data_IF_453850863110
#
_entry.id   IF_453850863110
#
_cell.length_a   1.000
_cell.length_b   1.000
_cell.length_c   1.000
_cell.angle_alpha   90.00
_cell.angle_beta   90.00
_cell.angle_gamma   90.00
#
_symmetry.space_group_name_H-M   'P 1'
#
loop_
_entity.id
_entity.type
_entity.pdbx_description
1 polymer ?
#
# COMPACT_ATOMS: atom_id res chain seq x y z
N UNK A 1 -10.88 38.73 7.22
CA UNK A 1 -10.52 36.94 7.76
C UNK A 1 -11.92 36.13 8.35
N UNK A 2 -12.19 35.46 7.93
CA UNK A 2 -13.63 34.48 8.12
C UNK A 2 -13.23 34.65 9.88
N UNK A 3 -14.17 34.97 10.73
CA UNK A 3 -14.37 34.77 11.98
C UNK A 3 -14.78 33.14 12.29
N UNK A 4 -13.85 32.17 12.88
CA UNK A 4 -13.64 31.00 13.31
C UNK A 4 -14.88 30.77 14.59
N UNK A 5 -15.95 29.62 14.36
CA UNK A 5 -16.95 29.77 15.03
C UNK A 5 -15.99 29.96 16.85
N UNK A 6 -16.74 30.41 18.43
CA UNK A 6 -15.71 31.01 19.04
C UNK A 6 -16.16 28.94 19.29
N UNK A 7 -15.34 28.19 20.32
CA UNK A 7 -14.77 26.87 20.47
C UNK A 7 -15.26 25.73 19.25
N UNK A 8 -14.62 25.56 17.63
CA UNK A 8 -14.85 25.11 16.60
C UNK A 8 -13.56 25.16 17.51
N UNK A 9 -12.87 23.28 16.81
CA UNK A 9 -11.75 23.03 16.27
C UNK A 9 -10.51 23.65 15.88
N UNK A 10 -10.97 24.57 14.75
CA UNK A 10 -9.71 25.37 13.95
C UNK A 10 -9.88 26.61 15.00
N UNK A 11 -10.88 27.29 15.90
CA UNK A 11 -10.39 28.15 16.93
C UNK A 11 -9.05 27.67 17.39
N UNK A 12 -9.71 26.33 18.33
CA UNK A 12 -8.80 25.84 19.38
C UNK A 12 -6.90 25.77 18.59
N UNK A 13 -6.81 25.02 17.05
CA UNK A 13 -5.62 25.42 16.76
C UNK A 13 -5.08 26.56 16.76
N UNK A 14 -5.90 27.70 16.23
CA UNK A 14 -5.46 28.91 15.98
C UNK A 14 -4.89 29.51 17.57
N UNK A 15 -5.92 28.97 18.60
CA UNK A 15 -5.55 29.33 19.64
C UNK A 15 -3.82 29.50 20.26
N UNK A 16 -4.07 27.65 20.13
CA UNK A 16 -3.17 27.22 20.47
C UNK A 16 -1.38 27.49 19.58
N UNK A 17 -1.58 27.91 18.31
CA UNK A 17 -0.46 28.52 17.69
C UNK A 17 -0.04 30.10 17.86
N UNK A 18 -1.57 30.75 18.55
CA UNK A 18 -1.36 32.69 18.51
C UNK A 18 -0.25 31.76 20.30
N UNK A 19 -0.79 31.10 20.68
CA UNK A 19 -0.25 30.94 22.69
C UNK A 19 1.31 30.46 22.37
N UNK A 20 1.40 29.96 21.36
CA UNK A 20 3.21 29.70 21.16
C UNK A 20 3.66 30.56 20.71
N UNK A 21 3.37 31.52 19.42
CA UNK A 21 3.90 32.71 19.70
C UNK A 21 4.12 33.63 20.14
N UNK A 22 3.12 33.54 20.68
CA UNK A 22 3.28 35.04 22.10
C UNK A 22 4.04 34.25 23.19
N UNK A 23 4.58 33.09 23.42
CA UNK A 23 5.35 32.75 24.62
C UNK A 23 6.45 33.49 23.90
N UNK A 24 6.72 33.36 22.69
CA UNK A 24 8.38 33.98 22.01
C UNK A 24 8.07 35.00 21.23
N UNK A 25 8.10 36.22 22.45
CA UNK A 25 7.69 37.62 21.78
C UNK A 25 8.87 38.19 21.04
N UNK A 26 10.00 38.14 21.27
CA UNK A 26 11.30 38.19 20.72
C UNK A 26 11.87 37.21 19.50
N UNK A 27 11.00 36.23 19.22
CA UNK A 27 11.31 35.46 18.26
C UNK A 27 11.61 36.28 16.81
N UNK A 28 12.99 36.11 16.50
CA UNK A 28 12.89 36.68 14.91
C UNK A 28 12.15 35.91 13.79
N UNK A 29 11.79 36.24 12.42
CA UNK A 29 11.32 35.93 11.78
C UNK A 29 11.51 34.91 11.07
N UNK A 30 12.82 34.40 10.90
CA UNK A 30 13.56 32.79 10.78
C UNK A 30 12.85 32.00 12.14
N UNK A 31 12.97 32.03 13.47
CA UNK A 31 12.16 31.33 14.69
C UNK A 31 10.66 31.54 14.47
N UNK A 32 10.13 32.22 14.21
CA UNK A 32 9.05 32.27 14.04
C UNK A 32 8.09 31.61 12.68
N UNK A 33 8.99 31.20 11.98
CA UNK A 33 9.14 30.41 10.64
C UNK A 33 9.04 28.93 11.68
N UNK A 34 10.01 28.75 11.78
CA UNK A 34 10.64 27.52 12.26
C UNK A 34 9.21 26.76 13.61
N UNK A 35 8.80 27.85 14.16
CA UNK A 35 7.90 27.27 15.08
C UNK A 35 6.40 26.76 14.43
N UNK A 36 5.98 27.79 13.19
CA UNK A 36 5.38 27.70 12.78
C UNK A 36 5.28 25.69 11.96
N UNK A 37 6.48 25.94 11.13
CA UNK A 37 6.69 24.34 10.60
C UNK A 37 6.83 23.57 12.28
N UNK A 38 7.35 23.50 13.19
CA UNK A 38 7.01 22.57 14.47
C UNK A 38 5.62 22.69 14.36
N UNK A 39 4.58 23.49 14.48
CA UNK A 39 3.26 23.56 14.58
C UNK A 39 2.51 23.21 13.63
N UNK A 40 2.95 23.05 12.72
CA UNK A 40 2.64 22.15 11.56
C UNK A 40 2.62 21.08 11.60
N UNK A 41 3.91 20.41 11.63
CA UNK A 41 4.46 19.01 12.25
C UNK A 41 3.71 18.48 13.35
N UNK A 42 3.45 18.97 14.74
CA UNK A 42 2.87 18.36 15.46
C UNK A 42 1.44 18.20 14.93
N UNK A 43 0.35 19.33 14.35
CA UNK A 43 -1.04 18.99 14.21
C UNK A 43 -0.90 17.47 12.83
N UNK A 44 0.32 17.16 12.12
CA UNK A 44 0.34 16.53 10.80
C UNK A 44 0.36 15.03 11.74
N UNK A 45 1.48 15.20 11.78
CA UNK A 45 1.85 14.07 13.74
C UNK A 45 0.36 13.65 14.76
N UNK A 46 -0.77 14.08 14.93
CA UNK A 46 -1.87 13.80 15.50
C UNK A 46 -1.70 14.21 16.88
N UNK A 47 -0.88 15.14 17.15
CA UNK A 47 -0.19 15.04 18.79
C UNK A 47 -1.49 15.21 19.32
N UNK A 48 -1.86 14.72 20.75
CA UNK A 48 -2.14 14.91 21.64
C UNK A 48 -2.76 16.38 22.78
N UNK A 49 -1.55 17.05 22.35
CA UNK A 49 -1.52 18.38 22.94
C UNK A 49 -1.93 19.50 22.31
N UNK A 50 -2.30 18.93 21.10
CA UNK A 50 -2.49 20.22 20.19
C UNK A 50 -4.03 19.70 20.10
N UNK A 51 -4.19 18.52 19.78
CA UNK A 51 -5.84 17.92 18.92
C UNK A 51 -6.07 17.57 20.20
N UNK A 52 -7.19 17.64 20.36
CA UNK A 52 -8.44 16.95 22.02
C UNK A 52 -9.53 16.63 21.46
N UNK A 53 -10.30 16.80 20.64
CA UNK A 53 -11.88 16.91 19.96
C UNK A 53 -11.72 15.60 19.08
N UNK A 54 -12.81 14.75 19.04
CA UNK A 54 -12.76 13.71 18.31
C UNK A 54 -13.23 14.23 16.43
N UNK A 55 -13.94 15.28 16.36
CA UNK A 55 -14.00 15.61 14.71
C UNK A 55 -12.47 16.40 14.54
N UNK A 56 -12.19 17.47 15.19
CA UNK A 56 -10.44 17.59 15.09
C UNK A 56 -10.08 16.37 14.63
N UNK A 57 -9.44 15.67 15.54
CA UNK A 57 -8.94 14.28 14.73
C UNK A 57 -9.02 13.44 14.04
N UNK A 58 -10.66 13.28 13.53
CA UNK A 58 -10.93 12.92 12.44
C UNK A 58 -10.20 13.60 10.96
N UNK A 59 -10.75 14.58 10.85
CA UNK A 59 -10.14 15.48 10.21
C UNK A 59 -8.83 15.38 9.78
N UNK A 60 -8.23 15.69 11.24
CA UNK A 60 -6.56 15.48 11.06
C UNK A 60 -6.33 14.15 10.47
N UNK A 61 -6.22 13.25 10.93
CA UNK A 61 -6.54 11.80 10.20
C UNK A 61 -6.69 11.71 9.05
N UNK A 62 -7.79 11.80 8.32
CA UNK A 62 -8.29 12.24 6.61
C UNK A 62 -7.31 12.75 6.08
N UNK A 63 -6.84 14.05 6.52
CA UNK A 63 -5.72 15.27 5.93
C UNK A 63 -4.42 14.14 5.91
N UNK A 64 -4.12 14.00 7.08
CA UNK A 64 -2.33 13.58 7.05
C UNK A 64 -2.75 12.19 6.21
N UNK A 65 -3.50 11.32 6.09
CA UNK A 65 -3.66 9.97 5.54
C UNK A 65 -3.76 10.55 3.83
N UNK A 66 -4.71 11.15 3.47
CA UNK A 66 -4.78 11.72 2.04
C UNK A 66 -3.62 12.33 1.37
N UNK A 67 -2.97 13.36 2.55
CA UNK A 67 -1.87 14.42 1.73
C UNK A 67 -0.32 13.03 1.74
N UNK A 68 -0.15 12.19 3.03
CA UNK A 68 0.93 11.73 3.01
C UNK A 68 0.44 10.12 1.59
N UNK A 69 -0.65 9.18 2.04
CA UNK A 69 -0.55 7.72 1.05
C UNK A 69 -1.04 8.98 -0.04
N UNK A 70 -1.78 9.52 -0.44
CA UNK A 70 -2.21 9.79 -1.78
C UNK A 70 -0.91 10.60 -2.47
N UNK A 71 -0.12 11.22 -1.72
CA UNK A 71 0.79 11.71 -2.77
C UNK A 71 1.89 10.72 -2.84
N UNK A 72 2.08 9.48 -2.27
CA UNK A 72 3.00 8.82 -2.68
C UNK A 72 2.62 7.68 -3.55
N UNK A 73 1.11 7.83 -3.24
CA UNK A 73 0.53 6.60 -4.29
C UNK A 73 0.88 7.52 -5.91
N UNK A 74 0.33 8.81 -6.17
CA UNK A 74 0.36 9.19 -7.23
C UNK A 74 1.98 9.06 -7.80
N UNK A 75 2.65 9.52 -6.95
CA UNK A 75 4.18 9.58 -7.29
C UNK A 75 4.75 8.08 -7.71
N UNK A 76 4.24 7.29 -7.56
CA UNK A 76 4.33 5.99 -7.46
C UNK A 76 3.85 5.45 -8.54
N UNK A 77 2.46 5.93 -9.19
CA UNK A 77 2.10 5.63 -9.82
C UNK A 77 2.44 6.50 -11.37
N UNK A 78 2.61 7.34 -11.41
CA UNK A 78 3.35 8.46 -12.49
C UNK A 78 4.75 7.45 -12.44
N UNK A 79 5.68 7.63 -11.96
CA UNK A 79 6.77 6.92 -11.91
C UNK A 79 6.72 5.62 -12.24
N UNK A 80 5.26 4.60 -12.54
CA UNK A 80 4.67 3.42 -13.30
C UNK A 80 4.88 3.45 -14.36
N UNK A 81 4.11 4.47 -14.89
CA UNK A 81 3.86 4.89 -15.99
C UNK A 81 4.73 5.21 -16.74
N UNK A 82 5.82 5.95 -16.67
CA UNK A 82 7.19 6.43 -17.00
C UNK A 82 8.19 5.06 -17.21
N UNK A 83 8.13 4.19 -16.39
CA UNK A 83 8.96 3.48 -16.48
C UNK A 83 8.21 2.25 -17.44
N UNK A 84 6.61 2.24 -17.53
CA UNK A 84 5.91 1.15 -18.76
C UNK A 84 5.98 1.89 -19.99
N UNK A 85 6.21 3.44 -19.98
CA UNK A 85 6.12 4.08 -21.35
C UNK A 85 7.78 3.75 -22.16
N UNK A 86 9.05 3.88 -21.32
CA UNK A 86 9.88 3.54 -21.57
C UNK A 86 10.60 2.34 -21.94
N UNK A 87 10.00 1.43 -21.12
CA UNK A 87 9.87 -0.23 -21.47
C UNK A 87 8.98 -0.51 -22.70
N UNK A 88 8.41 0.00 -22.72
CA UNK A 88 7.32 -0.31 -24.33
C UNK A 88 8.06 0.02 -25.37
N UNK A 89 8.65 1.40 -25.17
CA UNK A 89 9.30 2.22 -25.92
C UNK A 89 10.48 1.60 -26.97
N UNK A 90 11.56 0.85 -26.08
CA UNK A 90 12.54 0.59 -25.65
C UNK A 90 12.40 -1.31 -26.64
N UNK A 91 10.80 -2.07 -26.62
CA UNK A 91 10.35 -2.58 -27.03
C UNK A 91 10.09 -2.61 -28.63
N UNK A 92 9.68 -1.88 -28.64
CA UNK A 92 9.31 -1.45 -30.12
C UNK A 92 10.36 -1.26 -30.67
N UNK A 93 11.36 -0.18 -30.57
CA UNK A 93 12.73 -0.28 -31.36
C UNK A 93 13.57 -1.50 -32.00
N UNK A 94 12.99 -2.66 -31.02
CA UNK A 94 13.74 -4.12 -31.45
C UNK A 94 12.81 -4.70 -32.78
N UNK A 95 10.93 -4.09 -32.56
CA UNK A 95 10.68 -4.68 -33.79
C UNK A 95 9.46 -6.08 -33.05
N UNK A 96 8.79 -6.32 -34.02
CA UNK A 96 7.88 -7.53 -32.84
C UNK A 96 8.15 -8.81 -32.57
N UNK A 97 9.27 -9.17 -33.57
CA UNK A 97 9.90 -10.95 -33.46
C UNK A 97 10.65 -10.68 -32.49
N UNK A 98 11.95 -9.75 -32.41
CA UNK A 98 13.27 -9.41 -31.72
C UNK A 98 12.67 -9.04 -30.47
N UNK A 99 11.53 -8.00 -30.02
CA UNK A 99 11.01 -7.63 -28.63
C UNK A 99 11.00 -8.96 -27.61
N UNK A 100 10.12 -10.32 -28.67
CA UNK A 100 9.46 -11.45 -27.90
C UNK A 100 10.84 -12.03 -26.78
N UNK A 101 11.37 -12.60 -26.98
CA UNK A 101 12.62 -13.10 -26.22
C UNK A 101 12.71 -12.21 -24.84
N UNK A 102 12.75 -10.65 -24.73
CA UNK A 102 12.95 -10.12 -24.09
C UNK A 102 12.26 -9.63 -23.33
N UNK A 103 10.83 -9.51 -23.46
CA UNK A 103 9.15 -9.39 -23.08
C UNK A 103 9.15 -10.62 -22.07
N UNK A 104 9.47 -12.00 -22.59
CA UNK A 104 9.17 -13.28 -21.33
C UNK A 104 10.16 -13.08 -20.35
N UNK A 105 11.57 -12.66 -20.66
CA UNK A 105 12.24 -12.60 -19.93
C UNK A 105 12.06 -11.73 -18.53
N UNK A 106 11.91 -10.67 -19.18
CA UNK A 106 11.22 -9.70 -18.49
C UNK A 106 10.28 -9.80 -17.52
N UNK A 107 9.38 -10.45 -18.23
CA UNK A 107 7.84 -11.11 -17.48
C UNK A 107 8.17 -11.75 -16.32
N UNK A 108 8.96 -13.00 -16.51
CA UNK A 108 9.05 -14.41 -15.70
C UNK A 108 9.90 -13.49 -14.86
N UNK A 109 11.33 -12.76 -14.91
CA UNK A 109 11.94 -11.83 -13.94
C UNK A 109 10.96 -11.15 -12.66
N UNK A 110 10.09 -10.45 -13.03
CA UNK A 110 9.28 -9.55 -12.79
C UNK A 110 8.73 -10.30 -11.81
N UNK A 111 8.09 -11.41 -12.38
CA UNK A 111 7.24 -12.35 -11.62
C UNK A 111 8.19 -13.27 -10.15
N UNK A 112 9.02 -13.32 -10.59
CA UNK A 112 9.52 -13.93 -9.93
C UNK A 112 10.82 -12.83 -8.32
N UNK A 113 10.48 -12.21 -8.85
CA UNK A 113 11.59 -10.80 -7.99
C UNK A 113 10.74 -10.86 -6.14
N UNK A 114 9.55 -10.86 -5.90
CA UNK A 114 8.56 -10.75 -5.25
C UNK A 114 8.37 -11.66 -4.12
N UNK A 115 8.77 -13.04 -4.91
CA UNK A 115 8.69 -14.32 -4.11
C UNK A 115 10.41 -14.57 -3.76
N UNK A 116 11.01 -14.00 -4.23
CA UNK A 116 12.54 -14.40 -4.38
C UNK A 116 13.18 -13.01 -2.96
N UNK A 117 12.23 -12.17 -3.49
CA UNK A 117 12.88 -11.07 -1.62
C UNK A 117 12.02 -11.48 -0.53
N UNK A 118 10.80 -12.56 -1.01
CA UNK A 118 9.95 -13.17 0.50
C UNK A 118 10.85 -13.76 1.04
N UNK A 119 11.79 -15.10 0.07
CA UNK A 119 11.97 -16.38 0.89
C UNK A 119 13.61 -15.39 1.57
N UNK A 120 14.34 -14.48 0.84
CA UNK A 120 15.55 -13.37 1.20
C UNK A 120 15.22 -13.11 2.78
N UNK A 121 13.67 -12.51 2.83
CA UNK A 121 13.43 -11.84 4.00
C UNK A 121 13.38 -12.90 4.93
N UNK A 122 12.86 -14.27 4.60
CA UNK A 122 12.83 -15.17 5.95
C UNK A 122 14.48 -15.73 6.19
N UNK A 123 14.86 -15.86 5.36
CA UNK A 123 16.13 -16.41 5.62
C UNK A 123 16.98 -15.25 6.51
N UNK A 124 16.35 -13.93 6.54
CA UNK A 124 17.29 -12.28 7.24
C UNK A 124 16.38 -12.62 8.38
N UNK A 125 15.20 -13.06 8.96
CA UNK A 125 14.41 -12.94 9.81
C UNK A 125 15.01 -14.04 10.82
N UNK A 126 14.90 -15.24 10.42
CA UNK A 126 15.78 -16.22 11.00
C UNK A 126 17.26 -16.37 11.41
N UNK A 127 18.25 -15.79 10.27
CA UNK A 127 19.60 -15.35 10.97
C UNK A 127 19.80 -14.53 12.00
N UNK A 128 18.95 -13.37 12.23
CA UNK A 128 18.45 -11.93 12.65
C UNK A 128 18.19 -12.47 14.34
N UNK A 129 17.48 -13.68 14.15
CA UNK A 129 16.64 -13.88 15.51
C UNK A 129 15.01 -13.28 15.90
N UNK A 130 14.60 -12.72 14.53
CA UNK A 130 13.90 -11.63 14.92
C UNK A 130 12.27 -12.13 13.94
N UNK A 131 12.08 -13.74 13.68
CA UNK A 131 11.18 -14.29 12.94
C UNK A 131 10.47 -14.89 14.46
N UNK A 132 9.29 -14.52 14.04
CA UNK A 132 8.09 -14.87 14.82
C UNK A 132 6.74 -15.68 14.07
N UNK A 133 6.10 -16.58 15.35
CA UNK A 133 4.88 -17.20 14.52
C UNK A 133 4.40 -16.68 13.60
N UNK A 134 4.08 -15.38 13.73
CA UNK A 134 3.01 -15.00 12.49
C UNK A 134 3.64 -14.27 11.27
N UNK A 135 4.94 -13.66 11.40
CA UNK A 135 5.90 -13.84 10.46
C UNK A 135 6.05 -14.74 9.45
N UNK A 136 6.60 -16.11 10.19
CA UNK A 136 6.97 -16.98 9.41
C UNK A 136 5.65 -17.67 8.66
N UNK A 137 4.34 -17.75 9.35
CA UNK A 137 3.12 -17.71 9.10
C UNK A 137 2.64 -17.39 7.83
N UNK A 138 3.04 -15.55 8.06
CA UNK A 138 3.04 -14.89 6.67
C UNK A 138 3.77 -14.92 5.53
N UNK A 139 5.04 -15.26 5.90
CA UNK A 139 6.07 -15.82 4.68
C UNK A 139 5.47 -17.02 3.54
N UNK A 140 5.33 -17.99 4.69
CA UNK A 140 4.80 -19.08 3.87
C UNK A 140 3.52 -19.01 2.86
N UNK A 141 2.43 -18.11 4.09
CA UNK A 141 1.38 -18.36 3.30
C UNK A 141 1.32 -17.41 1.50
N UNK A 142 1.97 -15.94 1.58
CA UNK A 142 2.72 -15.46 0.61
C UNK A 142 3.67 -16.35 -0.50
N UNK A 143 3.97 -16.73 0.15
CA UNK A 143 5.10 -17.95 -0.85
C UNK A 143 3.88 -18.90 -1.46
N UNK A 144 2.98 -19.38 -0.93
CA UNK A 144 2.24 -20.03 -1.55
C UNK A 144 1.00 -19.52 -2.44
N UNK A 145 0.45 -18.33 -2.27
CA UNK A 145 -0.29 -17.71 -2.89
C UNK A 145 0.48 -17.13 -4.24
N UNK A 146 2.10 -16.46 -4.00
CA UNK A 146 2.85 -16.73 -5.65
C UNK A 146 2.93 -17.56 -6.09
N UNK A 147 3.02 -19.05 -5.47
CA UNK A 147 3.38 -20.19 -6.05
C UNK A 147 2.23 -20.55 -6.85
N UNK A 148 1.07 -20.35 -6.49
CA UNK A 148 -0.49 -20.97 -6.44
C UNK A 148 -0.75 -20.24 -7.75
N UNK A 149 -0.17 -18.17 -7.95
CA UNK A 149 -0.88 -17.78 -8.84
C UNK A 149 0.24 -18.13 -9.87
N UNK A 150 1.58 -18.03 -9.94
CA UNK A 150 3.03 -18.70 -10.87
C UNK A 150 2.32 -20.27 -11.58
N UNK A 151 2.20 -21.66 -10.77
CA UNK A 151 0.69 -22.43 -11.15
C UNK A 151 -0.05 -22.38 -12.23
N UNK A 152 -1.28 -21.36 -11.87
CA UNK A 152 -2.04 -20.83 -12.41
C UNK A 152 -1.88 -20.12 -13.90
N UNK A 153 -1.30 -19.34 -13.90
CA UNK A 153 -0.10 -19.51 -15.04
C UNK A 153 0.20 -19.98 -15.84
N UNK A 154 1.23 -21.15 -15.53
CA UNK A 154 1.54 -22.27 -16.02
C UNK A 154 0.70 -23.17 -17.02
N UNK A 155 -0.49 -22.95 -15.54
CA UNK A 155 -1.17 -24.36 -15.90
C UNK A 155 -2.01 -23.89 -17.24
N UNK A 156 -2.35 -22.47 -17.69
CA UNK A 156 -2.92 -22.22 -18.71
C UNK A 156 -2.14 -21.89 -20.13
N UNK A 157 -2.33 -22.35 -20.92
CA UNK A 157 -2.02 -22.28 -22.41
C UNK A 157 -2.34 -20.90 -23.17
N UNK A 158 -1.94 -19.87 -23.44
CA UNK A 158 -0.12 -20.35 -23.10
C UNK A 158 0.79 -19.19 -22.39
N UNK A 159 1.50 -19.91 -21.63
CA UNK A 159 2.41 -19.41 -20.36
C UNK A 159 3.21 -18.39 -20.94
N UNK A 160 3.74 -18.34 -22.08
CA UNK A 160 4.19 -17.72 -23.09
C UNK A 160 3.38 -16.34 -23.53
N UNK A 161 2.10 -16.33 -24.21
CA UNK A 161 1.32 -15.22 -24.05
C UNK A 161 1.30 -14.09 -22.56
N UNK A 162 1.46 -14.75 -21.52
CA UNK A 162 1.34 -14.51 -20.35
C UNK A 162 2.66 -14.18 -19.69
N UNK A 163 3.76 -14.62 -20.34
CA UNK A 163 4.47 -13.96 -20.09
C UNK A 163 5.13 -12.82 -20.97
N UNK A 164 4.47 -12.27 -21.77
CA UNK A 164 4.95 -11.49 -22.87
C UNK A 164 3.89 -10.35 -22.24
N UNK A 165 2.84 -10.52 -21.73
CA UNK A 165 1.62 -9.44 -21.29
C UNK A 165 2.63 -9.55 -20.09
N UNK A 166 3.41 -9.67 -19.12
CA UNK A 166 4.06 -9.14 -17.99
C UNK A 166 5.10 -8.97 -18.39
N UNK A 167 5.70 -8.96 -19.34
CA UNK A 167 7.06 -8.24 -19.52
C UNK A 167 7.06 -6.39 -19.48
N UNK A 168 5.64 -5.76 -19.61
CA UNK A 168 5.18 -4.65 -19.27
C UNK A 168 4.66 -4.07 -17.86
N UNK A 169 3.89 -5.08 -17.56
CA UNK A 169 2.99 -5.18 -16.42
C UNK A 169 3.37 -5.51 -15.46
N UNK A 170 4.53 -6.16 -15.31
CA UNK A 170 5.17 -6.85 -14.11
C UNK A 170 5.90 -6.24 -13.83
N UNK A 171 6.68 -5.36 -14.46
CA UNK A 171 8.26 -4.39 -14.39
C UNK A 171 7.90 -3.27 -14.00
N UNK A 172 6.06 -2.83 -14.59
CA UNK A 172 5.62 -1.79 -13.69
C UNK A 172 5.24 -1.58 -12.46
N UNK A 173 4.96 -2.59 -12.01
CA UNK A 173 4.01 -3.53 -10.78
C UNK A 173 4.90 -3.47 -10.09
N UNK A 174 6.54 -4.06 -10.32
CA UNK A 174 8.00 -3.90 -9.42
C UNK A 174 7.91 -2.52 -9.41
N UNK A 175 8.25 -1.84 -10.12
CA UNK A 175 8.61 -0.34 -10.12
C UNK A 175 7.73 0.49 -9.39
N UNK A 176 6.38 0.21 -9.41
CA UNK A 176 5.47 0.94 -8.13
C UNK A 176 5.38 0.54 -6.72
N UNK A 177 5.50 -0.91 -6.69
CA UNK A 177 6.04 -1.48 -5.07
C UNK A 177 7.39 -1.15 -4.83
N UNK A 178 8.16 -1.07 -5.12
CA UNK A 178 9.16 -0.59 -5.00
C UNK A 178 9.44 0.77 -4.81
N UNK A 179 8.96 2.01 -5.34
CA UNK A 179 8.90 3.22 -5.44
C UNK A 179 7.93 3.68 -4.26
N UNK A 180 6.84 2.84 -3.89
CA UNK A 180 6.34 3.32 -2.75
C UNK A 180 6.36 3.01 -1.91
N UNK A 181 7.52 1.75 -1.71
CA UNK A 181 7.85 1.31 -0.09
C UNK A 181 8.73 2.38 -0.14
N UNK A 182 9.86 2.39 -1.32
CA UNK A 182 10.69 3.37 -0.81
C UNK A 182 9.91 5.10 -0.25
N UNK A 183 9.20 5.57 -0.77
CA UNK A 183 8.72 6.60 -0.31
C UNK A 183 8.09 6.37 1.29
N UNK A 184 7.92 5.08 1.39
CA UNK A 184 7.37 5.10 2.90
C UNK A 184 8.02 5.12 4.17
N UNK A 185 9.15 4.86 3.10
CA UNK A 185 10.62 4.75 4.35
C UNK A 185 10.87 6.13 4.59
N UNK A 186 10.85 6.79 4.18
CA UNK A 186 11.23 8.14 4.37
C UNK A 186 10.02 9.17 4.75
N UNK A 187 8.83 8.37 4.75
CA UNK A 187 7.29 9.02 5.32
C UNK A 187 6.64 8.04 5.65
N UNK A 188 7.16 7.88 6.94
CA UNK A 188 6.02 6.83 8.09
C UNK A 188 4.76 7.58 8.18
N UNK A 189 4.20 6.81 8.69
CA UNK A 189 2.78 6.41 9.10
C UNK A 189 2.82 6.23 10.88
N UNK A 190 2.33 6.72 11.35
CA UNK A 190 2.08 6.11 13.24
C UNK A 190 0.68 6.46 13.18
N UNK A 191 0.17 5.26 13.98
CA UNK A 191 -1.25 4.44 14.66
C UNK A 191 -1.16 4.25 15.42
N UNK A 192 -1.93 3.99 16.49
CA UNK A 192 -2.71 3.79 17.69
C UNK A 192 -3.49 2.52 17.78
N UNK A 193 -4.06 1.96 16.71
CA UNK A 193 -4.71 1.08 16.64
C UNK A 193 -4.18 -0.08 17.09
N UNK A 194 -2.93 -0.73 17.59
CA UNK A 194 -2.77 -2.04 17.60
C UNK A 194 -3.12 -2.89 16.45
N UNK A 195 -2.91 -4.16 16.73
CA UNK A 195 -2.49 -5.42 16.18
C UNK A 195 -3.28 -6.31 16.50
N UNK A 196 -4.57 -6.69 15.99
CA UNK A 196 -5.72 -7.91 16.79
C UNK A 196 -6.32 -8.73 15.37
N UNK A 197 -6.39 -10.39 15.36
CA UNK A 197 -6.92 -11.15 14.74
C UNK A 197 -8.68 -10.37 14.25
N UNK A 198 -9.53 -9.95 15.11
CA UNK A 198 -11.10 -9.42 14.68
C UNK A 198 -11.05 -8.13 13.95
N UNK A 199 -10.33 -7.29 14.27
CA UNK A 199 -10.06 -6.47 13.62
C UNK A 199 -9.04 -6.02 12.48
N UNK A 200 -7.86 -7.75 12.30
CA UNK A 200 -7.04 -7.77 11.06
C UNK A 200 -8.10 -8.61 9.82
N UNK A 201 -9.15 -9.69 10.27
CA UNK A 201 -9.87 -10.44 9.63
C UNK A 201 -11.13 -9.08 8.97
N UNK A 202 -11.36 -8.20 9.62
CA UNK A 202 -12.48 -7.29 9.14
C UNK A 202 -11.92 -6.08 8.49
N UNK A 203 -10.42 -6.20 8.51
CA UNK A 203 -10.13 -4.74 7.61
C UNK A 203 -9.76 -5.70 6.05
N UNK A 204 -9.15 -6.90 6.30
CA UNK A 204 -8.79 -7.56 5.16
C UNK A 204 -10.47 -7.55 4.48
N UNK A 205 -11.36 -7.85 4.88
CA UNK A 205 -13.06 -8.05 4.14
C UNK A 205 -13.24 -6.73 3.34
N UNK A 206 -13.03 -5.07 4.36
CA UNK A 206 -13.33 -4.35 4.15
C UNK A 206 -12.42 -3.48 2.47
N UNK A 207 -11.34 -3.96 3.11
CA UNK A 207 -10.05 -3.81 1.38
C UNK A 207 -10.20 -4.23 0.70
N UNK A 208 -10.30 -5.84 0.32
CA UNK A 208 -11.15 -6.67 -0.30
C UNK A 208 -12.32 -6.09 -1.12
N UNK A 209 -13.31 -5.87 -0.42
CA UNK A 209 -14.37 -5.21 -0.48
C UNK A 209 -14.36 -3.62 -1.41
N UNK A 210 -13.56 -3.09 -1.18
CA UNK A 210 -13.27 -1.34 -1.81
C UNK A 210 -12.22 -1.78 -2.90
N UNK A 211 -11.82 -3.29 -2.71
CA UNK A 211 -10.81 -3.03 -4.61
C UNK A 211 -11.38 -3.44 -5.32
N UNK A 212 -12.98 -4.59 -4.82
CA UNK A 212 -13.93 -4.95 -5.78
C UNK A 212 -14.15 -3.86 -6.09
N UNK A 213 -15.09 -3.02 -5.64
CA UNK A 213 -15.74 -1.52 -5.84
C UNK A 213 -14.65 -1.13 -6.44
N UNK A 214 -13.88 -1.02 -6.65
CA UNK A 214 -12.47 0.27 -7.12
C UNK A 214 -12.17 -0.64 -8.58
N UNK A 215 -12.34 -2.10 -8.75
CA UNK A 215 -12.18 -2.88 -9.98
C UNK A 215 -13.44 -2.72 -10.94
N UNK A 216 -14.94 -2.20 -10.47
CA UNK A 216 -15.62 -1.92 -11.21
C UNK A 216 -15.94 -0.26 -11.54
N UNK A 217 -15.63 0.59 -10.55
CA UNK A 217 -15.32 1.81 -10.90
C UNK A 217 -14.12 2.19 -11.59
N UNK A 218 -13.10 1.48 -11.84
CA UNK A 218 -12.09 1.94 -12.86
C UNK A 218 -12.66 1.06 -14.28
N UNK A 219 -13.23 0.04 -13.96
CA UNK A 219 -14.31 -0.55 -15.61
C UNK A 219 -15.10 1.25 -16.16
N UNK A 220 -15.71 1.77 -15.76
CA UNK A 220 -16.45 2.24 -16.21
C UNK A 220 -16.03 4.30 -16.55
N UNK A 221 -15.03 4.42 -15.34
CA UNK A 221 -14.60 5.71 -15.57
C UNK A 221 -13.09 5.77 -16.00
N UNK A 222 -12.32 4.59 -16.12
CA UNK A 222 -10.88 4.63 -16.71
C UNK A 222 -10.51 3.30 -17.69
N UNK A 223 -11.65 3.06 -18.52
CA UNK A 223 -11.38 1.73 -19.53
C UNK A 223 -10.29 1.29 -19.95
N UNK A 224 -9.59 1.90 -20.70
CA UNK A 224 -8.23 1.77 -20.40
C UNK A 224 -6.67 1.31 -19.62
N UNK A 225 -7.97 1.06 -18.02
CA UNK A 225 -7.09 0.00 -17.01
C UNK A 225 -8.13 -0.63 -16.06
N UNK A 226 -7.35 -1.26 -15.31
CA UNK A 226 -8.17 -2.16 -15.00
C UNK A 226 -8.72 -3.94 -15.29
N UNK A 227 -9.52 -4.80 -14.73
CA UNK A 227 -10.25 -5.84 -15.16
C UNK A 227 -10.94 -5.67 -16.94
N UNK A 228 -11.23 -4.36 -16.73
CA UNK A 228 -11.71 -4.31 -18.63
C UNK A 228 -11.18 -4.55 -19.47
N UNK A 229 -9.39 -3.24 -19.25
CA UNK A 229 -8.48 -3.41 -20.05
C UNK A 229 -7.43 -4.49 -19.93
N UNK A 230 -7.25 -5.44 -19.14
CA UNK A 230 -7.34 -6.72 -19.25
C UNK A 230 -7.45 -7.81 -20.20
N UNK A 231 -9.06 -7.72 -19.87
CA UNK A 231 -9.89 -8.84 -20.53
C UNK A 231 -9.52 -8.07 -22.56
N UNK A 232 -9.80 -6.81 -22.66
CA UNK A 232 -9.44 -6.38 -24.00
C UNK A 232 -8.10 -6.74 -24.51
N UNK A 233 -6.85 -6.75 -23.69
CA UNK A 233 -5.78 -7.32 -23.94
C UNK A 233 -5.89 -8.40 -24.03
N UNK A 234 -6.19 -9.15 -23.30
CA UNK A 234 -5.85 -10.31 -23.59
C UNK A 234 -6.57 -11.32 -24.54
N UNK A 235 -7.85 -10.63 -25.05
CA UNK A 235 -8.72 -10.77 -26.42
C UNK A 235 -8.01 -10.08 -27.39
N UNK A 236 -7.27 -9.18 -27.66
CA UNK A 236 -6.33 -8.77 -28.36
C UNK A 236 -5.54 -9.20 -28.88
N UNK A 237 -4.71 -9.80 -27.93
CA UNK A 237 -3.44 -10.66 -28.12
C UNK A 237 -4.08 -11.88 -28.62
N UNK A 238 -4.69 -12.43 -27.73
CA UNK A 238 -5.42 -13.69 -28.24
C UNK A 238 -5.69 -14.03 -30.08
N UNK A 239 -6.52 -12.81 -30.49
CA UNK A 239 -6.64 -12.44 -31.88
C UNK A 239 -5.44 -12.84 -32.32
N UNK A 240 -4.42 -11.83 -32.07
CA UNK A 240 -2.97 -11.28 -32.81
C UNK A 240 -1.97 -12.68 -32.43
N UNK A 241 -1.99 -13.57 -31.59
CA UNK A 241 -1.29 -14.65 -31.68
C UNK A 241 -1.57 -15.58 -32.64
N UNK A 242 -3.13 -15.03 -32.92
CA UNK A 242 -3.25 -16.18 -34.39
C UNK A 242 -3.02 -15.64 -35.59
N UNK A 243 -2.29 -14.12 -35.83
CA UNK A 243 -1.90 -13.28 -36.80
C UNK A 243 -0.41 -12.58 -36.82
N UNK A 244 -0.09 -13.36 -35.74
CA UNK A 244 1.40 -12.89 -35.72
C UNK A 244 2.10 -12.63 -36.56
N UNK A 245 2.18 -13.37 -37.41
CA UNK A 245 3.35 -13.88 -38.53
C UNK A 245 3.06 -12.68 -39.59
N UNK A 246 2.13 -11.98 -39.79
CA UNK A 246 2.00 -10.78 -40.19
C UNK A 246 2.18 -9.33 -39.52
N UNK A 247 1.82 -9.20 -39.02
CA UNK A 247 1.76 -7.23 -38.60
C UNK A 247 2.11 -6.73 -37.56
N UNK A 248 3.11 -6.24 -37.69
CA UNK A 248 3.72 -5.82 -36.49
C UNK A 248 3.48 -4.04 -36.16
N UNK A 249 2.49 -3.70 -36.81
CA UNK A 249 1.97 -2.11 -36.80
C UNK A 249 0.97 -1.54 -35.56
N UNK A 250 0.36 -2.63 -35.18
CA UNK A 250 -0.67 -2.61 -34.28
C UNK A 250 -0.01 -2.02 -32.72
N UNK A 251 0.99 -2.74 -32.49
CA UNK A 251 1.82 -1.90 -30.99
C UNK A 251 1.47 -0.58 -30.72
N UNK A 252 1.11 0.40 -32.03
CA UNK A 252 0.96 2.11 -31.83
C UNK A 252 -0.21 2.39 -31.09
N UNK A 253 -1.46 1.47 -31.07
CA UNK A 253 -2.52 1.59 -30.41
C UNK A 253 -2.19 1.63 -28.09
N UNK A 254 -1.26 0.60 -28.12
CA UNK A 254 -1.04 0.35 -26.39
C UNK A 254 -0.99 1.62 -26.13
N UNK A 255 -0.04 2.50 -26.58
CA UNK A 255 1.29 3.39 -26.11
C UNK A 255 0.92 4.94 -26.34
N UNK A 256 -0.14 5.72 -25.42
CA UNK A 256 -0.22 6.78 -25.84
C UNK A 256 -0.35 6.95 -23.90
N UNK A 257 0.07 7.23 -23.30
CA UNK A 257 0.19 7.86 -21.84
C UNK A 257 -1.68 8.88 -21.58
N UNK A 258 -2.51 7.89 -21.90
CA UNK A 258 -3.77 9.00 -20.95
C UNK A 258 -3.48 9.47 -20.37
N UNK A 259 -3.04 10.77 -20.11
CA UNK A 259 -2.58 11.35 -18.78
C UNK A 259 -4.07 11.45 -17.96
N UNK A 260 -5.28 11.20 -18.64
CA UNK A 260 -6.31 11.46 -17.73
C UNK A 260 -6.91 10.16 -17.05
N UNK A 261 -6.56 9.56 -18.18
CA UNK A 261 -7.35 8.14 -17.77
C UNK A 261 -6.07 7.54 -16.35
N UNK A 262 -4.58 7.70 -16.76
CA UNK A 262 -3.95 7.44 -15.73
C UNK A 262 -3.80 7.96 -13.98
N UNK A 263 -4.30 9.39 -14.59
CA UNK A 263 -4.69 10.69 -13.01
C UNK A 263 -5.92 10.00 -12.23
N UNK A 264 -6.55 9.67 -13.47
CA UNK A 264 -8.03 8.73 -12.55
C UNK A 264 -7.80 7.82 -11.77
N UNK A 265 -6.96 6.66 -12.74
CA UNK A 265 -6.30 5.27 -12.01
C UNK A 265 -5.39 6.05 -10.93
N UNK A 266 -4.91 6.72 -10.88
CA UNK A 266 -3.87 7.04 -9.54
C UNK A 266 -4.71 7.36 -8.63
N UNK A 267 -5.74 8.53 -9.05
CA UNK A 267 -6.94 8.76 -7.82
C UNK A 267 -7.81 7.96 -7.06
N UNK A 268 -7.97 6.86 -8.21
CA UNK A 268 -8.47 5.41 -7.89
C UNK A 268 -8.25 4.94 -6.48
N UNK A 269 -6.66 4.47 -7.21
CA UNK A 269 -5.75 3.78 -6.07
C UNK A 269 -5.61 4.47 -4.81
N UNK A 270 -5.01 5.71 -5.22
CA UNK A 270 -4.88 6.37 -3.90
C UNK A 270 -6.23 6.54 -3.14
N UNK A 271 -7.70 6.74 -3.02
CA UNK A 271 -8.61 6.62 -2.72
C UNK A 271 -8.71 5.29 -2.08
N UNK A 272 -8.13 4.27 -2.38
CA UNK A 272 -8.35 3.27 -1.77
C UNK A 272 -7.28 2.95 -1.01
N UNK A 273 -6.30 3.45 -1.06
CA UNK A 273 -5.04 3.21 0.05
C UNK A 273 -5.33 4.12 1.24
N UNK A 274 -5.73 5.08 0.94
CA UNK A 274 -6.03 6.18 2.04
C UNK A 274 -7.51 5.78 3.02
N UNK A 275 -8.45 5.17 2.06
CA UNK A 275 -9.63 4.18 2.95
C UNK A 275 -8.62 3.14 3.73
N UNK A 276 -7.92 2.47 3.41
CA UNK A 276 -7.20 1.11 4.33
C UNK A 276 -6.43 1.85 5.29
N UNK A 277 -5.55 3.03 5.03
CA UNK A 277 -4.85 3.31 5.74
C UNK A 277 -5.54 4.03 7.36
N UNK A 278 -7.12 4.61 7.07
CA UNK A 278 -7.78 5.56 7.78
C UNK A 278 -8.65 4.04 8.78
N UNK A 279 -9.53 3.22 8.16
CA UNK A 279 -10.27 1.94 8.08
C UNK A 279 -9.28 0.96 8.92
N UNK A 280 -8.54 0.58 8.86
CA UNK A 280 -7.37 -0.62 9.77
C UNK A 280 -7.56 0.21 11.33
N UNK A 281 -6.53 0.83 11.37
CA UNK A 281 -6.58 1.79 12.96
C UNK A 281 -7.75 1.84 13.78
N UNK A 282 -8.82 2.13 13.42
CA UNK A 282 -10.35 1.93 13.83
C UNK A 282 -10.49 0.76 13.84
N UNK A 283 -10.75 -0.11 12.73
CA UNK A 283 -11.36 -1.77 12.63
C UNK A 283 -10.26 -2.18 13.93
N UNK A 284 -9.08 -2.40 14.11
CA UNK A 284 -8.29 -2.50 14.72
C UNK A 284 -8.81 -2.38 16.13
N UNK A 285 -9.00 -1.00 16.59
CA UNK A 285 -9.15 -0.10 17.57
C UNK A 285 -10.55 -0.97 18.21
N UNK A 286 -11.61 -1.08 17.00
CA UNK A 286 -13.20 -1.35 17.67
C UNK A 286 -13.26 -2.61 18.12
N UNK A 287 -12.29 -3.79 17.42
CA UNK A 287 -11.82 -5.30 17.77
C UNK A 287 -10.90 -5.66 19.07
N UNK A 288 -10.18 -4.50 19.35
CA UNK A 288 -9.45 -4.44 21.01
C UNK A 288 -10.14 -4.43 21.68
N UNK A 289 -10.49 -5.67 22.25
CA UNK A 289 -11.44 -6.14 23.72
C UNK A 289 -10.72 -5.19 24.47
N UNK A 290 -11.35 -4.53 25.23
CA UNK A 290 -11.60 -4.01 27.30
C UNK A 290 -10.59 -4.97 27.57
N UNK A 291 -9.61 -5.11 28.03
CA UNK A 291 -9.20 -6.69 28.79
C UNK A 291 -9.80 -6.19 30.01
N UNK A 292 -11.03 -6.71 30.24
CA UNK A 292 -11.74 -6.64 31.56
C UNK A 292 -11.35 -8.08 32.33
N UNK A 293 -10.16 -7.84 33.07
CA UNK A 293 -9.50 -9.15 33.90
C UNK A 293 -8.05 -9.99 33.91
N UNK A 294 -7.09 -9.02 33.70
CA UNK A 294 -6.00 -9.35 34.08
C UNK A 294 -5.10 -8.05 35.14
N UNK A 295 -5.38 -7.99 36.27
CA UNK A 295 -5.06 -7.83 37.50
C UNK A 295 -3.73 -6.95 37.65
N UNK A 296 -3.10 -5.62 37.52
CA UNK A 296 -3.54 -5.44 39.13
C UNK A 296 -1.65 -6.42 39.53
N UNK A 297 -0.53 -6.09 39.30
CA UNK A 297 0.20 -6.16 40.04
C UNK A 297 2.01 -5.77 40.05
N UNK A 298 2.43 -5.75 38.52
CA UNK A 298 3.39 -4.88 38.32
C UNK A 298 3.51 -3.54 37.67
N UNK A 299 4.22 -2.90 38.30
CA UNK A 299 4.55 -1.40 38.04
C UNK A 299 3.85 -0.23 38.72
N UNK A 300 3.08 -0.32 39.57
CA UNK A 300 3.29 0.95 40.07
C UNK A 300 4.61 1.71 40.53
N UNK A 301 5.83 1.81 39.42
CA UNK A 301 6.39 2.55 39.10
C UNK A 301 6.12 3.84 38.43
N UNK A 302 6.17 4.63 39.08
CA UNK A 302 5.56 6.24 39.06
C UNK A 302 6.09 6.53 37.42
N UNK A 303 5.11 6.44 36.52
CA UNK A 303 4.85 7.48 35.44
C UNK A 303 4.96 8.76 36.39
N UNK A 304 5.78 9.79 36.18
CA UNK A 304 5.50 10.88 36.83
C UNK A 304 4.40 11.60 36.29
N UNK A 305 3.40 12.27 37.09
CA UNK A 305 2.54 13.34 37.03
C UNK A 305 2.38 14.59 35.38
N UNK A 306 3.18 14.34 34.82
CA UNK A 306 3.64 15.02 33.50
C UNK A 306 2.66 14.66 32.29
N UNK A 307 2.64 13.34 32.34
CA UNK A 307 2.09 12.92 30.93
C UNK A 307 0.24 12.94 31.09
N UNK A 308 0.07 14.20 30.39
CA UNK A 308 -1.17 14.49 30.29
C UNK A 308 -1.75 13.66 29.25
N UNK A 309 -1.56 12.29 29.05
CA UNK A 309 -1.78 11.38 27.91
C UNK A 309 -3.28 10.24 28.78
N UNK A 310 -4.34 10.90 28.35
CA UNK A 310 -5.88 10.50 28.60
C UNK A 310 -6.05 8.85 28.52
N UNK A 311 -6.35 8.30 28.87
CA UNK A 311 -6.88 6.85 28.93
C UNK A 311 -7.01 5.92 27.76
N UNK A 312 -6.35 5.41 27.39
CA UNK A 312 -6.53 4.33 26.10
C UNK A 312 -8.04 4.91 25.35
N UNK A 313 -8.98 4.28 26.35
CA UNK A 313 -10.34 4.47 25.81
C UNK A 313 -10.58 5.67 25.52
N UNK A 314 -10.41 6.83 25.61
CA UNK A 314 -10.92 8.35 25.77
C UNK A 314 -9.53 8.75 24.66
N UNK A 315 -8.44 7.84 23.72
CA UNK A 315 -7.92 8.57 23.05
C UNK A 315 -8.58 8.53 21.32
N UNK A 316 -9.12 7.56 21.40
CA UNK A 316 -9.59 7.52 19.86
C UNK A 316 -8.73 7.50 18.96
N UNK A 317 -8.95 6.79 17.83
CA UNK A 317 -8.10 6.83 16.91
C UNK A 317 -7.48 7.74 16.47
N UNK A 318 -5.97 7.86 16.31
CA UNK A 318 -4.93 8.35 15.60
C UNK A 318 -4.30 8.27 14.68
N UNK A 319 -4.04 8.57 13.15
CA UNK A 319 -3.18 8.07 12.70
C UNK A 319 -2.63 9.72 12.06
N UNK A 320 -1.32 9.61 12.44
CA UNK A 320 -0.42 10.88 12.23
C UNK A 320 1.37 10.39 11.42
N UNK A 321 1.55 11.55 11.09
CA UNK A 321 3.06 11.73 10.07
C UNK A 321 3.75 11.18 10.99
N UNK A 322 4.70 10.51 10.65
CA UNK A 322 5.83 10.56 11.23
C UNK A 322 6.81 11.34 11.02
N UNK A 323 7.66 11.56 11.85
CA UNK A 323 9.42 12.45 11.06
C UNK A 323 10.00 12.11 10.18
N UNK A 324 9.43 12.95 8.88
CA UNK A 324 10.18 12.17 7.60
C UNK A 324 12.00 12.14 8.15
N UNK A 325 12.64 10.82 7.49
CA UNK A 325 13.35 10.50 8.02
C UNK A 325 14.63 10.83 6.63
N UNK A 326 15.18 12.42 6.40
CA UNK A 326 15.87 12.86 5.85
C UNK A 326 16.75 14.17 6.50
N UNK A 327 18.45 14.13 6.52
CA UNK A 327 18.98 14.59 6.74
C UNK A 327 19.17 14.40 8.18
N UNK A 328 19.97 14.94 8.79
CA UNK A 328 20.81 15.46 10.09
C UNK A 328 20.57 13.83 10.58
N UNK A 329 21.41 13.03 10.05
CA UNK A 329 21.35 11.71 10.91
C UNK A 329 20.15 10.95 11.15
N UNK A 330 19.11 11.39 10.68
CA UNK A 330 17.42 10.93 10.60
C UNK A 330 17.34 10.09 9.14
N UNK A 331 18.17 9.54 8.38
CA UNK A 331 18.59 8.81 7.07
C UNK A 331 17.80 7.42 7.78
N UNK A 332 16.82 6.72 6.78
CA UNK A 332 16.73 5.18 7.32
C UNK A 332 17.50 4.09 8.25
N UNK A 333 17.58 3.77 9.07
CA UNK A 333 18.67 2.76 9.56
C UNK A 333 18.78 1.56 8.46
N UNK A 334 20.56 0.74 8.39
CA UNK A 334 20.61 -0.11 7.48
C UNK A 334 18.87 -1.46 7.56
N UNK A 335 18.75 -1.51 9.05
CA UNK A 335 17.34 -2.39 9.74
C UNK A 335 16.33 -1.93 9.02
N UNK A 336 16.08 -0.67 9.13
CA UNK A 336 14.60 -0.20 8.78
C UNK A 336 14.74 -0.31 7.01
N UNK A 337 15.60 0.16 6.63
CA UNK A 337 15.81 -0.25 4.65
C UNK A 337 15.65 -1.74 4.20
N UNK A 338 16.08 -2.67 5.20
CA UNK A 338 16.05 -4.07 5.55
C UNK A 338 14.49 -4.41 5.51
N UNK A 339 14.05 -3.90 6.78
CA UNK A 339 12.77 -4.39 6.94
C UNK A 339 11.72 -4.35 5.91
N UNK A 340 11.84 -2.63 5.34
CA UNK A 340 11.04 -1.89 4.17
C UNK A 340 10.95 -2.88 2.72
N UNK A 341 12.43 -3.64 2.24
CA UNK A 341 12.62 -4.17 1.17
C UNK A 341 12.18 -5.65 1.66
N UNK A 342 13.00 -6.43 2.52
CA UNK A 342 12.47 -7.83 2.28
C UNK A 342 11.42 -8.08 3.48
N UNK A 343 10.60 -7.62 4.14
CA UNK A 343 9.47 -7.65 4.49
C UNK A 343 8.17 -6.66 3.54
N UNK A 344 7.92 -5.79 4.05
CA UNK A 344 7.02 -4.71 3.00
C UNK A 344 7.11 -5.21 1.71
N UNK A 345 8.19 -4.80 0.90
CA UNK A 345 8.21 -4.70 -0.23
C UNK A 345 7.98 -6.34 -0.91
N UNK A 346 8.94 -6.93 -0.53
CA UNK A 346 8.89 -8.25 -0.32
C UNK A 346 7.41 -8.85 -0.52
N UNK A 347 6.53 -8.54 0.44
CA UNK A 347 5.29 -9.70 0.93
C UNK A 347 4.48 -8.46 -0.26
N UNK A 348 4.92 -7.25 -0.52
CA UNK A 348 3.76 -6.56 -1.80
C UNK A 348 3.53 -6.72 -3.44
N UNK A 349 4.78 -6.67 -3.18
CA UNK A 349 5.64 -7.72 -4.94
C UNK A 349 4.79 -8.76 -5.01
N UNK A 350 5.00 -9.61 -4.11
CA UNK A 350 4.78 -11.12 -4.34
C UNK A 350 3.17 -11.15 -4.41
N UNK A 351 2.49 -9.93 -3.61
CA UNK A 351 0.85 -10.09 -3.24
C UNK A 351 0.37 -9.57 -5.11
N UNK A 352 1.02 -8.64 -5.80
CA UNK A 352 0.93 -8.05 -6.50
C UNK A 352 0.80 -8.62 -7.87
N UNK A 353 1.70 -9.24 -7.38
CA UNK A 353 2.12 -9.79 -8.52
C UNK A 353 1.24 -11.48 -9.07
N UNK A 354 0.63 -11.87 -7.37
CA UNK A 354 -0.20 -13.25 -7.33
C UNK A 354 -1.79 -12.18 -7.92
N UNK A 355 -2.35 -10.93 -7.75
CA UNK A 355 -3.46 -10.49 -8.38
C UNK A 355 -3.06 -10.21 -9.29
N UNK A 356 -2.29 -9.62 -9.97
CA UNK A 356 -2.06 -9.29 -11.56
C UNK A 356 -1.93 -11.23 -12.17
N UNK A 357 -1.07 -12.13 -12.17
CA UNK A 357 -1.00 -13.10 -12.94
C UNK A 357 -2.72 -13.50 -12.94
N UNK A 358 -3.31 -13.61 -11.56
CA UNK A 358 -4.61 -14.47 -11.64
C UNK A 358 -5.99 -13.65 -12.43
N UNK A 359 -5.90 -11.99 -12.26
CA UNK A 359 -6.44 -11.28 -13.11
C UNK A 359 -6.44 -11.79 -14.59
N UNK A 360 -5.65 -11.84 -15.27
CA UNK A 360 -4.84 -11.93 -16.42
C UNK A 360 -4.82 -13.74 -16.91
N UNK A 361 -4.89 -14.80 -15.79
CA UNK A 361 -5.04 -16.44 -16.29
C UNK A 361 -6.69 -15.99 -16.42
N UNK A 362 -7.80 -15.48 -15.58
CA UNK A 362 -8.93 -15.45 -15.16
C UNK A 362 -9.63 -14.63 -16.61
N UNK A 363 -8.80 -13.14 -16.93
CA UNK A 363 -9.08 -12.95 -18.11
C UNK A 363 -8.84 -13.56 -19.68
N UNK A 364 -7.93 -13.96 -19.69
CA UNK A 364 -7.32 -15.11 -20.47
C UNK A 364 -8.74 -16.54 -20.73
N UNK A 365 -8.69 -17.08 -19.90
CA UNK A 365 -9.54 -18.30 -19.43
C UNK A 365 -10.92 -18.00 -19.81
N UNK A 366 -11.46 -16.43 -19.90
CA UNK A 366 -12.65 -15.96 -19.70
C UNK A 366 -12.96 -15.47 -21.54
N UNK A 367 -12.04 -15.50 -22.19
CA UNK A 367 -11.70 -15.55 -23.72
C UNK A 367 -12.21 -16.19 -24.47
N UNK A 368 -13.30 -16.33 -24.99
CA UNK A 368 -14.32 -17.44 -25.63
C UNK A 368 -14.97 -18.01 -24.67
N UNK A 369 -15.04 -17.29 -23.68
CA UNK A 369 -16.71 -17.58 -22.78
C UNK A 369 -18.35 -16.88 -23.47
N UNK A 370 -18.89 -17.79 -23.70
CA UNK A 370 -20.48 -17.30 -23.69
C UNK A 370 -21.36 -16.13 -22.95
N UNK A 371 -20.33 -15.18 -22.01
CA UNK A 371 -20.74 -14.34 -20.99
C UNK A 371 -20.57 -13.07 -21.56
N UNK A 372 -20.93 -12.10 -20.98
CA UNK A 372 -21.37 -10.64 -21.66
C UNK A 372 -19.88 -9.82 -20.54
N UNK A 373 -19.59 -9.08 -21.17
CA UNK A 373 -18.60 -7.90 -20.87
C UNK A 373 -18.14 -8.01 -19.47
N UNK A 374 -19.37 -7.25 -18.89
CA UNK A 374 -19.59 -7.52 -17.90
C UNK A 374 -19.80 -8.23 -16.86
N UNK A 375 -19.71 -9.39 -16.93
CA UNK A 375 -20.16 -10.48 -16.01
C UNK A 375 -18.46 -10.77 -16.72
N UNK A 376 -17.74 -10.91 -17.76
CA UNK A 376 -16.41 -11.24 -17.50
C UNK A 376 -15.35 -10.33 -16.17
N UNK A 377 -15.68 -8.90 -16.70
CA UNK A 377 -15.23 -8.41 -15.47
C UNK A 377 -15.78 -8.40 -13.86
N UNK A 378 -16.77 -8.78 -13.85
CA UNK A 378 -17.45 -8.77 -12.70
C UNK A 378 -16.93 -10.10 -11.49
N UNK A 379 -16.68 -11.07 -12.78
CA UNK A 379 -15.36 -12.66 -12.36
C UNK A 379 -14.33 -12.24 -12.26
N UNK A 380 -13.81 -11.09 -12.89
CA UNK A 380 -12.15 -11.10 -12.75
C UNK A 380 -12.24 -10.20 -11.34
N UNK A 381 -12.90 -9.06 -11.07
CA UNK A 381 -12.65 -8.12 -10.29
C UNK A 381 -12.83 -9.21 -8.83
N UNK A 382 -14.00 -10.23 -8.44
CA UNK A 382 -14.51 -10.92 -7.63
C UNK A 382 -13.15 -12.13 -7.08
N UNK A 383 -12.73 -12.13 -8.48
CA UNK A 383 -11.22 -13.43 -8.12
C UNK A 383 -10.13 -12.04 -7.46
N UNK A 384 -10.04 -10.83 -8.01
CA UNK A 384 -9.14 -10.35 -7.65
C UNK A 384 -9.29 -10.05 -6.12
N UNK A 385 -10.69 -9.01 -5.73
CA UNK A 385 -11.29 -9.36 -4.43
C UNK A 385 -11.05 -10.40 -3.00
N UNK A 386 -11.31 -11.79 -3.81
CA UNK A 386 -11.02 -12.52 -2.73
C UNK A 386 -9.72 -12.89 -3.01
N UNK A 387 -9.04 -12.57 -3.44
CA UNK A 387 -7.35 -13.18 -3.39
C UNK A 387 -7.05 -12.15 -2.08
N UNK A 388 -7.41 -10.87 -2.96
CA UNK A 388 -7.20 -9.51 -1.62
C UNK A 388 -7.43 -9.91 -0.14
N UNK A 389 -8.60 -10.77 -0.16
CA UNK A 389 -9.15 -10.78 1.32
C UNK A 389 -8.37 -11.91 2.17
N UNK A 390 -7.52 -13.24 0.90
CA UNK A 390 -6.89 -13.54 1.62
C UNK A 390 -5.51 -13.30 2.14
N UNK A 391 -4.60 -12.74 0.76
CA UNK A 391 -3.46 -12.33 1.47
C UNK A 391 -3.28 -11.04 2.26
N UNK A 392 -4.45 -10.49 2.70
CA UNK A 392 -4.32 -8.82 2.99
C UNK A 392 -3.72 -9.73 4.83
N UNK A 393 -4.28 -10.23 5.22
CA UNK A 393 -3.79 -10.77 6.96
C UNK A 393 -2.50 -11.29 6.98
N UNK A 394 -2.23 -12.01 5.96
CA UNK A 394 -0.85 -12.40 5.84
C UNK A 394 0.64 -11.24 5.58
N UNK A 395 -0.01 -9.63 4.62
CA UNK A 395 0.78 -8.91 4.33
C UNK A 395 0.69 -8.20 5.81
N UNK A 396 -0.06 -8.00 6.73
CA UNK A 396 -0.57 -6.93 7.78
C UNK A 396 0.45 -8.03 9.04
N UNK A 397 0.27 -9.26 8.85
CA UNK A 397 0.53 -9.93 9.99
C UNK A 397 1.82 -10.20 10.16
N UNK A 398 2.82 -10.20 9.15
CA UNK A 398 3.92 -9.65 8.90
C UNK A 398 5.05 -9.18 9.47
N UNK A 399 3.96 -7.34 9.64
CA UNK A 399 4.82 -6.61 10.22
C UNK A 399 4.42 -6.46 12.50
N UNK A 400 3.48 -7.84 12.54
CA UNK A 400 3.48 -8.01 13.95
C UNK A 400 4.66 -7.95 14.87
N UNK A 401 4.53 -7.03 15.73
CA UNK A 401 6.08 -7.00 16.40
C UNK A 401 6.12 -8.48 17.58
N UNK A 402 7.16 -8.94 18.11
CA UNK A 402 7.04 -10.16 18.87
C UNK A 402 6.12 -9.53 20.18
N UNK A 403 5.37 -10.03 21.15
CA UNK A 403 4.91 -9.64 22.24
C UNK A 403 6.44 -9.82 22.86
N UNK A 404 6.92 -8.57 23.84
CA UNK A 404 8.35 -8.34 24.32
C UNK A 404 8.29 -9.87 24.95
N UNK A 405 9.19 -10.74 25.20
CA UNK A 405 9.07 -11.85 26.64
C UNK A 405 9.71 -11.17 27.22
N UNK A 406 8.71 -11.63 28.58
CA UNK A 406 9.17 -10.89 29.88
C UNK A 406 11.23 -11.21 30.09
N UNK A 407 11.72 -10.18 30.26
CA UNK A 407 13.21 -9.77 30.48
C UNK A 407 13.26 -11.52 31.37
N UNK A 408 14.24 -12.30 30.87
CA UNK A 408 14.64 -13.23 32.07
C UNK A 408 15.46 -12.99 33.18
N UNK A 409 15.29 -11.96 34.11
CA UNK A 409 16.19 -11.43 35.46
C UNK A 409 17.11 -12.67 35.38
N UNK A 410 18.17 -12.47 34.97
CA UNK A 410 19.40 -12.82 35.14
C UNK A 410 19.71 -13.46 36.45
N UNK A 411 19.75 -15.06 36.88
CA UNK A 411 19.79 -15.08 38.53
C UNK A 411 21.57 -15.28 38.67
#
# INVERSE_FOLDING_TARGET
MPSTRPGSAEHQIVLHLRHELRQHPMATFYERGRLMIDFIGAVMSNDFAVISGTLPRCIVNVITVATRTGTIVALATLLRQLAGFALENNFRQLGATASLPPRVVAGIVSMLIGPALNLAGAVRDERNGTATRASRASRIAMGLLSAGALMAVASHRPAFTLGSLMGSFGLQTLTYTLMRDLLQLFFPLHDNGGMNAGGLICSSLFYGAAQGVLGVAMANLAPHSGAGYAIDEADRIAKHMAQWASDASLAAVVIQPDVVHDLLRSALNAFTEVFDDLQRPALMRWFAKPHDGLREHHDAEAIPAKSGVPPPRAQGVRIGLGRPRIGKGRWPTAGQAAEQFFTTNAMRTSYFAGVVSIALTAASALNGANLSHIDKILVVNSLVAGLVMAGYPAFIAAHGKPATAPCAASS
#
